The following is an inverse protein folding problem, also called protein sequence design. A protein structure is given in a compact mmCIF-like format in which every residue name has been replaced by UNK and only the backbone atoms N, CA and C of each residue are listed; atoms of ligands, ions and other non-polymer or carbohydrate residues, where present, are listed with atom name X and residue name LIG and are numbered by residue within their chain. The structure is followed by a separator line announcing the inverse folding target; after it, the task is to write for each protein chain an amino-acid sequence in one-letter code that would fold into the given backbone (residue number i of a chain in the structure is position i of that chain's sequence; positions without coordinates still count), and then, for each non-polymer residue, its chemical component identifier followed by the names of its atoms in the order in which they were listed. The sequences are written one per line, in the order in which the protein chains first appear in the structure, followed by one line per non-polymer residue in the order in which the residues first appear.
data_IF_613840187676
#
_entry.id   IF_613840187676
#
_cell.length_a   1.000
_cell.length_b   1.000
_cell.length_c   1.000
_cell.angle_alpha   90.00
_cell.angle_beta   90.00
_cell.angle_gamma   90.00
#
_symmetry.space_group_name_H-M   'P 1'
#
loop_
_entity.id
_entity.type
_entity.pdbx_description
1 polymer ?
#
# COMPACT_ATOMS: atom_id res chain seq x y z
N UNK A 1 19.26 -3.69 -23.02
CA UNK A 1 19.38 -2.97 -22.16
C UNK A 1 19.21 -3.78 -20.76
N UNK A 2 20.05 -4.03 -20.26
CA UNK A 2 19.58 -5.30 -18.84
C UNK A 2 18.88 -4.46 -17.55
N UNK A 3 18.25 -5.61 -17.34
CA UNK A 3 17.10 -4.94 -16.01
C UNK A 3 17.96 -5.34 -14.72
N UNK A 4 17.38 -4.53 -14.07
CA UNK A 4 17.81 -4.45 -12.83
C UNK A 4 17.68 -6.30 -12.21
N UNK A 5 19.06 -6.43 -11.85
CA UNK A 5 19.19 -7.81 -11.06
C UNK A 5 19.72 -7.56 -9.63
N UNK A 6 19.75 -8.91 -9.33
CA UNK A 6 20.38 -8.97 -7.72
C UNK A 6 21.74 -8.62 -7.57
N UNK A 7 22.68 -8.53 -8.19
CA UNK A 7 23.85 -8.11 -8.33
C UNK A 7 23.81 -6.27 -8.35
N UNK A 8 22.86 -5.61 -8.48
CA UNK A 8 22.47 -3.97 -8.51
C UNK A 8 22.36 -4.26 -6.83
N UNK A 9 21.61 -4.80 -5.92
CA UNK A 9 21.44 -4.88 -4.45
C UNK A 9 22.64 -4.41 -3.69
N UNK A 10 24.09 -4.70 -4.00
CA UNK A 10 25.30 -4.32 -3.27
C UNK A 10 25.58 -2.90 -3.94
N UNK A 11 25.23 -2.08 -4.86
CA UNK A 11 25.05 -0.55 -5.32
C UNK A 11 24.37 0.09 -4.51
N UNK A 12 23.59 0.08 -3.46
CA UNK A 12 22.70 0.77 -2.91
C UNK A 12 21.82 1.16 -3.64
N UNK A 13 20.91 2.15 -3.30
CA UNK A 13 19.78 2.60 -3.74
C UNK A 13 20.19 3.36 -4.97
N UNK A 14 21.02 4.73 -4.70
CA UNK A 14 20.83 5.56 -5.82
C UNK A 14 22.01 5.35 -7.07
N UNK A 15 22.95 4.07 -6.54
CA UNK A 15 23.39 3.18 -7.68
C UNK A 15 22.65 2.49 -8.61
N UNK A 16 21.42 1.99 -8.01
CA UNK A 16 20.40 1.32 -8.67
C UNK A 16 19.52 2.33 -9.43
N UNK A 17 18.73 3.25 -8.97
CA UNK A 17 18.49 4.13 -9.72
C UNK A 17 19.17 4.63 -10.85
N UNK A 18 20.07 5.36 -10.68
CA UNK A 18 21.42 6.29 -11.63
C UNK A 18 21.41 5.06 -13.12
N UNK A 19 21.40 3.54 -12.77
CA UNK A 19 21.28 2.40 -13.38
C UNK A 19 19.83 1.96 -14.75
N UNK A 20 18.98 2.63 -14.17
CA UNK A 20 17.52 2.51 -14.94
C UNK A 20 17.47 3.24 -16.50
N UNK A 21 17.14 2.93 -17.14
CA UNK A 21 17.10 3.92 -18.64
C UNK A 21 16.01 5.44 -18.00
N UNK A 22 14.74 5.21 -17.12
CA UNK A 22 14.31 6.11 -16.83
C UNK A 22 15.03 7.14 -16.31
N UNK A 23 15.86 6.98 -15.51
CA UNK A 23 17.62 8.61 -15.17
C UNK A 23 17.82 8.94 -16.00
N UNK A 24 18.05 8.53 -17.69
CA UNK A 24 18.62 8.99 -18.59
C UNK A 24 17.84 9.92 -19.10
N UNK A 25 16.24 9.41 -19.24
CA UNK A 25 15.42 10.60 -20.11
C UNK A 25 14.92 11.65 -18.90
N UNK A 26 15.35 11.72 -17.56
CA UNK A 26 14.82 12.81 -16.71
C UNK A 26 13.58 12.00 -15.98
N UNK A 27 13.24 10.91 -15.91
CA UNK A 27 11.55 10.72 -14.68
C UNK A 27 12.45 9.74 -13.54
N UNK A 28 13.08 10.51 -13.20
CA UNK A 28 13.70 10.53 -11.66
C UNK A 28 12.23 9.70 -10.86
N UNK A 29 11.23 9.79 -11.17
CA UNK A 29 10.08 9.19 -9.88
C UNK A 29 10.15 7.23 -10.33
N UNK A 30 10.23 7.37 -11.80
CA UNK A 30 10.22 6.22 -12.40
C UNK A 30 11.41 5.38 -11.88
N UNK A 31 12.49 6.23 -12.07
CA UNK A 31 13.91 5.71 -11.35
C UNK A 31 13.86 5.17 -10.14
N UNK A 32 13.25 6.03 -9.38
CA UNK A 32 13.46 5.75 -7.98
C UNK A 32 12.68 4.39 -7.67
N UNK A 33 11.32 4.37 -8.26
CA UNK A 33 10.31 3.31 -7.80
C UNK A 33 10.55 2.31 -8.47
N UNK A 34 11.57 1.82 -9.83
CA UNK A 34 12.33 0.44 -10.49
C UNK A 34 13.27 0.36 -9.21
N UNK A 35 14.22 1.26 -8.49
CA UNK A 35 15.19 1.04 -7.67
C UNK A 35 14.01 0.19 -6.51
N UNK A 36 13.10 0.75 -6.19
CA UNK A 36 12.79 0.08 -5.06
C UNK A 36 11.61 -0.94 -4.97
N UNK A 37 11.73 -0.92 -6.34
CA UNK A 37 11.02 -2.10 -6.80
C UNK A 37 11.42 -3.44 -6.73
N UNK A 38 12.77 -3.31 -7.28
CA UNK A 38 13.93 -4.52 -6.77
C UNK A 38 14.24 -4.69 -5.56
N UNK A 39 14.33 -3.82 -4.35
CA UNK A 39 14.61 -4.00 -3.05
C UNK A 39 13.43 -4.77 -2.27
N UNK A 40 11.73 -3.85 -2.97
CA UNK A 40 10.82 -4.97 -2.88
C UNK A 40 10.51 -6.51 -2.99
N UNK A 41 11.07 -7.01 -3.69
CA UNK A 41 10.82 -8.06 -4.08
C UNK A 41 11.98 -9.19 -3.57
N UNK A 42 12.90 -8.47 -3.27
CA UNK A 42 13.79 -9.70 -2.18
C UNK A 42 13.75 -9.28 -0.65
N UNK A 43 12.64 -8.08 -0.49
CA UNK A 43 12.42 -8.17 1.15
C UNK A 43 12.13 -9.70 1.72
N UNK A 44 11.92 -10.57 1.24
CA UNK A 44 11.46 -11.90 1.95
C UNK A 44 12.95 -12.77 2.00
N UNK A 45 13.94 -12.28 1.61
CA UNK A 45 15.18 -13.41 1.49
C UNK A 45 15.70 -13.03 2.83
N UNK A 46 16.61 -14.20 3.22
CA UNK A 46 17.08 -13.61 4.80
C UNK A 46 18.32 -12.84 4.65
N UNK A 47 18.75 -12.67 3.46
CA UNK A 47 19.69 -11.06 3.47
C UNK A 47 19.29 -10.12 2.70
N UNK A 48 18.16 -9.34 3.17
CA UNK A 48 17.41 -8.64 2.37
C UNK A 48 18.02 -7.07 2.42
N UNK A 49 18.02 -6.35 1.37
CA UNK A 49 18.20 -4.84 1.48
C UNK A 49 16.99 -4.24 1.59
N UNK A 50 16.80 -3.32 2.61
CA UNK A 50 15.87 -2.49 2.91
C UNK A 50 16.41 -0.98 2.62
N UNK A 51 16.40 -0.97 1.51
CA UNK A 51 16.70 0.46 0.26
C UNK A 51 15.55 1.53 0.71
N UNK A 52 16.02 2.76 1.60
CA UNK A 52 14.78 3.42 1.62
C UNK A 52 15.40 5.08 0.76
N UNK A 53 14.89 5.81 0.17
CA UNK A 53 14.96 7.16 -0.54
C UNK A 53 14.34 8.51 0.76
N UNK A 54 15.73 9.03 0.73
CA UNK A 54 15.03 10.18 1.72
C UNK A 54 14.91 11.61 0.76
N UNK A 55 14.15 12.47 0.92
CA UNK A 55 13.16 13.06 0.26
C UNK A 55 12.25 14.78 0.76
N UNK A 56 11.47 15.05 0.03
CA UNK A 56 10.74 16.33 1.05
C UNK A 56 10.04 16.58 0.23
N UNK A 57 8.62 16.26 0.98
CA UNK A 57 6.91 16.80 0.70
C UNK A 57 6.86 17.61 -0.50
N UNK A 58 5.80 18.25 -1.03
CA UNK A 58 6.00 19.15 -2.00
C UNK A 58 5.71 20.67 -0.31
N UNK A 59 5.13 20.48 0.23
CA UNK A 59 5.29 21.17 1.98
C UNK A 59 6.41 21.27 2.63
N UNK A 60 7.70 21.08 1.98
CA UNK A 60 8.55 21.05 2.52
C UNK A 60 9.37 19.71 3.92
N UNK A 61 7.97 19.14 4.40
CA UNK A 61 8.35 17.53 5.04
C UNK A 61 9.40 16.87 5.01
N UNK A 62 10.52 16.63 5.64
CA UNK A 62 10.95 15.58 5.37
C UNK A 62 10.49 13.89 5.26
N UNK A 63 10.39 13.35 4.05
CA UNK A 63 10.14 12.47 4.07
C UNK A 63 10.87 10.91 3.45
N UNK A 64 10.33 10.00 3.47
CA UNK A 64 11.31 9.02 3.72
C UNK A 64 10.40 7.73 2.84
N UNK A 65 10.91 7.75 1.56
CA UNK A 65 10.33 6.29 0.26
C UNK A 65 10.44 4.93 0.23
N UNK A 66 9.61 4.19 1.06
CA UNK A 66 9.75 2.76 1.53
C UNK A 66 9.69 1.81 0.41
N UNK A 67 10.24 0.42 0.42
CA UNK A 67 10.57 -0.28 -0.48
C UNK A 67 9.27 -1.53 -0.22
N UNK A 68 8.20 -0.69 0.48
CA UNK A 68 6.94 -1.39 1.28
C UNK A 68 5.40 -0.59 0.61
N UNK A 69 4.23 -1.24 0.09
CA UNK A 69 3.24 -0.61 -0.67
C UNK A 69 2.45 -0.14 0.58
N UNK A 70 1.84 0.69 0.27
CA UNK A 70 0.90 1.42 1.00
C UNK A 70 -0.66 0.25 1.55
N UNK A 71 -0.62 -0.58 0.54
CA UNK A 71 -1.46 -2.28 1.03
C UNK A 71 -0.39 -2.88 2.01
N UNK A 72 0.36 -3.16 2.14
CA UNK A 72 1.29 -3.54 2.88
C UNK A 72 1.23 -3.07 3.72
N UNK A 73 1.37 -1.68 4.02
CA UNK A 73 1.24 -1.11 5.23
C UNK A 73 0.44 -1.37 5.98
N UNK A 74 -1.02 -0.85 5.65
CA UNK A 74 -2.82 -1.22 5.47
C UNK A 74 -2.67 -2.26 6.23
N UNK A 75 -2.34 -3.74 5.64
CA UNK A 75 -2.29 -5.03 6.25
C UNK A 75 -1.34 -5.30 7.41
N UNK A 76 -0.79 -4.84 7.59
CA UNK A 76 1.01 -4.93 8.15
C UNK A 76 1.12 -6.31 7.73
N UNK A 77 1.20 -6.65 6.77
CA UNK A 77 1.48 -8.12 5.77
C UNK A 77 2.25 -7.85 4.61
N UNK A 78 2.90 -9.14 3.99
CA UNK A 78 3.26 -10.24 4.96
C UNK A 78 4.64 -9.74 5.50
N UNK A 79 5.00 -10.72 6.91
CA UNK A 79 5.85 -10.25 7.67
C UNK A 79 7.28 -9.78 7.70
N UNK A 80 7.65 -9.77 6.58
CA UNK A 80 8.82 -9.33 6.36
C UNK A 80 8.21 -7.27 6.14
N UNK A 81 8.30 -7.23 4.65
CA UNK A 81 7.64 -6.22 4.75
C UNK A 81 7.22 -5.87 5.85
N UNK A 82 6.37 -5.87 6.75
CA UNK A 82 6.07 -5.37 8.53
C UNK A 82 6.92 -5.00 8.96
N UNK A 83 7.80 -5.81 9.32
CA UNK A 83 9.40 -6.06 9.99
C UNK A 83 10.03 -4.86 9.69
N UNK A 84 10.32 -4.46 8.13
CA UNK A 84 10.82 -3.78 7.36
C UNK A 84 10.23 -1.59 7.39
N UNK A 85 8.94 -2.26 7.73
CA UNK A 85 7.93 -0.59 8.13
C UNK A 85 8.60 -0.21 9.57
N UNK A 86 8.14 -1.50 10.12
CA UNK A 86 8.31 -1.32 11.77
C UNK A 86 9.93 -0.34 12.25
N UNK A 87 10.62 -1.33 11.67
CA UNK A 87 12.15 -0.79 11.78
C UNK A 87 12.71 0.47 11.17
N UNK A 88 11.66 0.76 10.43
CA UNK A 88 12.35 1.95 9.62
C UNK A 88 11.70 3.67 10.30
N UNK A 89 10.45 2.83 10.88
CA UNK A 89 9.97 4.29 11.43
C UNK A 89 10.73 3.78 12.90
N UNK A 90 11.11 3.37 13.28
CA UNK A 90 11.93 3.09 14.65
C UNK A 90 12.88 3.46 14.85
N UNK A 91 13.67 3.92 13.05
CA UNK A 91 14.63 4.36 13.03
C UNK A 91 14.30 5.89 12.52
N UNK A 92 13.54 6.23 12.15
CA UNK A 92 13.08 7.72 12.06
C UNK A 92 13.26 8.47 13.56
N UNK A 93 12.49 7.27 14.44
CA UNK A 93 12.16 8.06 15.76
C UNK A 93 13.53 8.52 16.16
N UNK A 94 14.18 7.29 16.34
CA UNK A 94 15.58 7.18 16.91
C UNK A 94 16.50 8.33 16.03
N UNK A 95 16.10 8.88 14.74
CA UNK A 95 17.08 10.08 14.19
C UNK A 95 16.26 11.72 14.49
N UNK A 96 14.77 11.25 15.36
CA UNK A 96 14.46 12.85 16.00
C UNK A 96 13.14 12.95 15.28
N UNK A 97 12.96 12.14 14.37
CA UNK A 97 11.31 11.94 14.28
C UNK A 97 10.44 12.44 15.32
N UNK A 98 9.41 13.00 15.00
CA UNK A 98 8.57 12.95 16.04
C UNK A 98 7.17 12.12 15.74
N UNK A 99 6.98 11.15 17.05
CA UNK A 99 6.28 10.25 16.50
C UNK A 99 4.85 10.34 16.52
N UNK A 100 4.24 11.24 16.95
CA UNK A 100 2.99 11.73 17.04
C UNK A 100 2.55 12.78 15.87
N UNK A 101 3.52 12.80 15.08
CA UNK A 101 3.76 13.67 14.09
C UNK A 101 3.76 12.80 12.53
N UNK A 102 4.42 11.73 13.00
CA UNK A 102 4.75 10.98 11.61
C UNK A 102 3.37 10.39 10.99
N UNK A 103 3.37 10.56 9.46
CA UNK A 103 2.35 10.47 9.07
C UNK A 103 2.86 9.79 7.74
N UNK A 104 1.52 8.34 6.94
CA UNK A 104 2.08 7.47 5.75
C UNK A 104 1.32 8.25 5.36
N UNK A 105 1.83 8.35 3.54
CA UNK A 105 1.20 8.49 2.25
C UNK A 105 1.28 6.88 1.42
N UNK A 106 0.12 7.18 0.49
CA UNK A 106 0.83 6.56 -0.32
C UNK A 106 1.41 7.43 -1.94
N UNK A 107 2.45 7.29 -2.41
CA UNK A 107 3.11 7.28 -3.36
C UNK A 107 3.13 6.80 -4.52
N UNK A 108 2.69 6.67 -5.43
CA UNK A 108 2.87 5.80 -7.18
C UNK A 108 2.75 3.81 -6.33
N UNK A 109 1.62 3.78 -5.31
CA UNK A 109 2.10 2.34 -4.55
C UNK A 109 2.72 2.06 -3.70
N UNK A 110 3.70 3.02 -3.55
CA UNK A 110 4.64 2.78 -2.06
C UNK A 110 4.59 3.69 -0.99
N UNK A 111 4.47 2.95 -0.02
CA UNK A 111 4.96 3.51 1.48
C UNK A 111 5.70 5.20 1.38
N UNK A 112 5.02 6.29 1.58
CA UNK A 112 6.29 7.28 2.33
C UNK A 112 6.06 7.66 4.05
N UNK A 113 6.88 7.92 4.84
CA UNK A 113 6.75 8.46 6.01
C UNK A 113 7.19 9.69 5.88
N UNK A 114 5.96 10.69 6.07
CA UNK A 114 6.36 12.08 6.42
C UNK A 114 6.88 12.22 8.19
N UNK A 115 8.31 12.63 8.19
CA UNK A 115 8.69 12.76 9.58
C UNK A 115 9.45 14.00 9.68
N UNK A 116 8.57 14.86 10.70
CA UNK A 116 8.39 16.31 11.08
C UNK A 116 9.86 15.82 12.44
N UNK A 117 10.67 16.85 12.33
CA UNK A 117 11.31 16.78 13.03
C UNK A 117 12.92 15.86 12.96
N UNK A 118 13.25 15.01 11.80
CA UNK A 118 13.98 14.33 11.71
C UNK A 118 15.66 15.09 11.58
N UNK A 119 16.42 14.39 11.77
CA UNK A 119 17.54 14.99 11.73
C UNK A 119 18.33 13.84 11.00
N UNK A 120 18.95 14.40 10.09
CA UNK A 120 19.34 14.98 8.61
C UNK A 120 21.20 13.97 8.55
N UNK A 121 21.11 14.36 9.89
CA UNK A 121 22.84 14.34 10.45
C UNK A 121 23.14 12.75 10.52
N UNK A 122 21.79 11.91 11.57
CA UNK A 122 22.13 11.04 11.64
C UNK A 122 20.52 10.06 11.21
N UNK A 123 20.08 10.16 10.15
CA UNK A 123 18.77 9.50 9.64
C UNK A 123 19.79 8.24 9.04
N UNK A 124 21.12 8.27 8.15
CA UNK A 124 21.51 7.47 7.26
C UNK A 124 22.13 6.35 8.57
N UNK A 125 22.93 6.30 9.55
CA UNK A 125 23.06 6.12 10.28
C UNK A 125 21.57 5.08 11.35
N UNK A 126 20.71 5.54 11.75
CA UNK A 126 19.79 4.85 12.24
C UNK A 126 19.03 4.14 11.02
N UNK A 127 18.85 4.63 10.14
CA UNK A 127 18.58 3.56 9.15
C UNK A 127 19.25 2.00 9.10
N UNK A 128 20.71 2.20 8.98
CA UNK A 128 21.84 1.21 8.75
C UNK A 128 21.66 0.30 10.17
N UNK A 129 21.65 0.89 11.33
CA UNK A 129 21.78 0.47 12.62
C UNK A 129 20.28 -0.03 12.86
N UNK A 130 18.99 -0.27 12.64
CA UNK A 130 17.70 -0.84 12.43
C UNK A 130 17.96 -1.89 11.94
N UNK A 131 18.41 -2.40 10.69
CA UNK A 131 18.44 -3.57 9.54
C UNK A 131 19.89 -4.18 10.19
N UNK A 132 20.41 -4.57 10.91
CA UNK A 132 21.32 -5.48 10.91
C UNK A 132 21.73 -6.92 10.61
N UNK A 133 22.50 -7.17 10.24
CA UNK A 133 23.35 -8.65 9.65
C UNK A 133 22.33 -9.70 9.85
N UNK A 134 21.88 -10.49 9.25
CA UNK A 134 22.26 -10.19 7.52
C UNK A 134 21.36 -9.65 6.71
N UNK A 135 20.38 -8.61 7.42
CA UNK A 135 20.10 -7.63 6.19
C UNK A 135 20.66 -6.43 6.62
N UNK A 136 20.61 -5.66 5.29
CA UNK A 136 21.21 -4.37 5.94
C UNK A 136 20.03 -3.01 5.08
N UNK A 137 20.03 -1.63 5.93
CA UNK A 137 19.26 -1.04 5.49
C UNK A 137 20.43 0.06 5.07
N UNK A 138 20.22 0.89 3.97
CA UNK A 138 20.76 1.87 3.17
C UNK A 138 19.79 3.08 3.19
N UNK A 139 20.17 4.14 2.79
CA UNK A 139 19.08 5.57 3.23
C UNK A 139 20.16 6.05 2.12
N UNK A 140 19.40 6.77 1.03
CA UNK A 140 20.06 7.76 0.03
C UNK A 140 18.86 8.67 -0.42
N UNK A 141 19.59 9.81 -1.11
CA UNK A 141 18.86 11.14 -1.38
C UNK A 141 18.11 11.25 -2.28
N UNK A 142 16.81 10.98 -3.09
CA UNK A 142 16.25 11.73 -3.96
C UNK A 142 16.68 12.79 -4.79
N UNK A 143 16.73 13.09 -6.31
CA UNK A 143 16.92 14.33 -6.82
C UNK A 143 15.88 15.20 -6.71
N UNK A 144 16.20 16.23 -6.42
CA UNK A 144 15.43 17.72 -5.95
C UNK A 144 13.65 17.76 -6.56
N UNK A 145 13.98 17.36 -7.56
CA UNK A 145 12.36 17.13 -8.59
C UNK A 145 11.57 15.78 -8.28
N UNK A 146 12.11 14.98 -7.08
CA UNK A 146 11.19 13.65 -6.98
C UNK A 146 10.64 14.11 -5.71
N UNK A 147 9.33 14.79 -5.74
CA UNK A 147 8.49 15.00 -4.46
C UNK A 147 7.63 14.29 -4.11
N UNK A 148 7.57 12.94 -3.16
CA UNK A 148 6.48 12.22 -2.82
C UNK A 148 5.18 13.01 -2.35
N UNK A 149 3.90 12.76 -3.09
CA UNK A 149 2.87 13.42 -2.36
C UNK A 149 1.87 12.00 -2.99
N UNK A 150 0.83 12.41 -2.21
CA UNK A 150 -0.57 11.32 -2.67
C UNK A 150 -1.16 11.17 -1.21
N UNK A 151 -2.35 10.89 -1.12
CA UNK A 151 -3.28 10.51 -0.32
C UNK A 151 -2.75 9.59 0.94
N UNK A 152 -2.87 10.15 2.52
CA UNK A 152 -2.75 9.45 3.73
C UNK A 152 -3.34 7.80 3.80
N UNK A 153 -2.59 6.61 4.32
CA UNK A 153 -2.56 5.40 4.11
C UNK A 153 -3.40 5.45 4.97
N UNK A 154 -5.10 4.74 5.17
CA UNK A 154 -5.69 5.01 6.23
C UNK A 154 -5.10 3.33 7.03
N UNK A 155 -4.99 4.10 8.27
CA UNK A 155 -4.38 3.34 9.40
C UNK A 155 -5.62 2.52 10.44
N UNK A 156 -6.37 1.57 9.83
CA UNK A 156 -7.51 1.45 10.39
C UNK A 156 -7.70 0.76 11.78
N UNK A 157 -8.38 -0.10 11.89
CA UNK A 157 -8.52 -0.98 13.02
C UNK A 157 -7.30 -2.30 13.32
N UNK A 158 -6.99 -3.49 13.82
CA UNK A 158 -5.96 -4.44 13.67
C UNK A 158 -5.95 -4.80 12.81
N UNK A 159 -4.83 -5.24 11.80
CA UNK A 159 -5.10 -5.84 10.52
C UNK A 159 -5.90 -7.92 10.44
N UNK A 160 -6.28 -8.12 9.77
CA UNK A 160 -6.56 -9.74 9.82
C UNK A 160 -5.25 -10.64 9.72
N UNK A 161 -4.93 -11.33 10.63
CA UNK A 161 -4.41 -12.37 10.57
C UNK A 161 -2.46 -12.01 11.04
N UNK A 162 -2.62 -10.85 11.55
CA UNK A 162 -1.42 -10.38 12.61
C UNK A 162 -0.81 -11.33 13.23
N UNK A 163 0.49 -11.88 13.61
CA UNK A 163 0.68 -12.81 14.42
C UNK A 163 0.27 -12.30 15.78
N UNK A 164 -0.07 -13.71 16.34
CA UNK A 164 -0.31 -14.01 18.02
C UNK A 164 0.59 -13.77 18.80
N UNK A 165 2.03 -13.77 18.40
CA UNK A 165 2.98 -13.77 18.97
C UNK A 165 3.84 -12.44 19.05
N UNK A 166 3.38 -11.74 18.41
CA UNK A 166 3.91 -10.24 18.48
C UNK A 166 3.20 -9.43 19.24
N UNK A 167 4.43 -8.67 20.19
CA UNK A 167 3.66 -7.72 21.15
C UNK A 167 2.44 -7.03 21.49
N UNK A 168 3.00 -6.23 19.83
CA UNK A 168 1.64 -4.96 19.68
C UNK A 168 0.57 -5.72 19.40
N UNK A 169 0.45 -6.97 19.22
CA UNK A 169 -1.20 -7.57 18.45
C UNK A 169 -2.19 -7.65 19.77
N UNK A 170 -2.06 -7.82 20.59
CA UNK A 170 -2.88 -7.67 22.10
C UNK A 170 -3.04 -6.43 22.66
N UNK A 171 -2.41 -5.48 22.34
CA UNK A 171 -2.40 -3.82 22.07
C UNK A 171 -3.54 -3.31 21.01
N UNK A 172 -3.44 -3.68 19.88
CA UNK A 172 -3.89 -3.41 18.88
C UNK A 172 -5.63 -3.63 18.85
N UNK A 173 -5.56 -5.31 19.33
CA UNK A 173 -6.67 -5.44 19.55
C UNK A 173 -7.49 -5.12 20.78
N UNK A 174 -7.06 -4.47 21.51
CA UNK A 174 -7.90 -3.85 22.97
C UNK A 174 -7.85 -2.73 22.83
N UNK A 175 -7.14 -1.80 21.97
CA UNK A 175 -7.64 -0.51 21.38
C UNK A 175 -8.21 0.12 20.27
N UNK A 176 -8.57 -1.57 19.67
CA UNK A 176 -9.03 -1.72 18.15
C UNK A 176 -8.16 -0.45 16.92
N UNK A 177 -7.14 -0.71 17.37
CA UNK A 177 -6.09 0.57 16.43
C UNK A 177 -4.97 -0.13 15.62
N UNK A 178 -4.28 0.21 14.11
CA UNK A 178 -3.43 -0.52 13.66
C UNK A 178 -2.28 -0.58 14.57
N UNK A 179 -1.33 -1.26 14.58
CA UNK A 179 0.01 -1.71 15.10
C UNK A 179 0.96 -0.62 15.28
N UNK A 180 1.05 -0.04 14.11
CA UNK A 180 1.75 1.29 13.89
C UNK A 180 1.34 2.11 14.68
N UNK A 181 0.06 2.62 14.81
CA UNK A 181 -0.55 3.79 15.48
C UNK A 181 -0.21 3.57 17.15
N UNK A 182 -0.51 1.81 17.78
CA UNK A 182 0.11 1.75 18.73
C UNK A 182 1.08 2.17 18.96
N UNK A 183 2.61 1.70 18.32
CA UNK A 183 3.73 1.92 18.22
C UNK A 183 4.36 3.18 18.01
N UNK A 184 3.60 3.73 17.60
CA UNK A 184 3.98 5.70 17.37
C UNK A 184 3.69 5.87 18.82
N UNK A 185 2.27 5.52 19.54
CA UNK A 185 1.55 6.02 20.71
C UNK A 185 2.81 6.06 22.00
N UNK A 186 2.76 4.54 21.65
CA UNK A 186 4.49 4.12 22.78
C UNK A 186 5.29 5.04 22.56
N UNK A 187 6.09 4.92 21.63
CA UNK A 187 7.46 6.41 21.18
C UNK A 187 7.02 7.68 21.91
N UNK A 188 5.74 7.79 21.28
CA UNK A 188 5.77 9.55 21.49
C UNK A 188 5.56 9.56 23.05
N UNK A 189 5.41 8.74 24.18
CA UNK A 189 5.65 8.33 25.29
C UNK A 189 6.59 7.86 25.87
N UNK A 190 7.68 7.35 25.44
CA UNK A 190 8.64 7.04 25.53
C UNK A 190 9.00 5.30 25.63
N UNK A 191 8.21 4.93 25.36
CA UNK A 191 7.86 3.73 25.61
C UNK A 191 8.73 2.47 24.00
N UNK A 192 9.44 2.11 24.28
CA UNK A 192 9.85 0.87 23.50
C UNK A 192 8.94 0.52 22.18
N UNK A 193 9.39 0.64 21.15
CA UNK A 193 8.10 0.08 20.31
C UNK A 193 8.30 -1.67 19.85
N UNK A 194 9.49 -1.90 20.23
CA UNK A 194 9.82 -3.27 20.16
C UNK A 194 10.05 -3.92 21.22
N UNK A 195 9.61 -3.63 22.72
CA UNK A 195 9.79 -4.30 23.86
C UNK A 195 9.06 -5.86 23.54
N UNK A 196 9.88 -6.91 24.10
CA UNK A 196 9.57 -8.66 24.08
C UNK A 196 7.97 -8.30 24.33
N UNK A 197 7.66 -7.64 25.37
CA UNK A 197 6.51 -7.71 26.24
C UNK A 197 6.07 -6.46 26.49
N UNK A 198 4.25 -6.23 26.41
CA UNK A 198 4.56 -4.95 27.47
C UNK A 198 3.53 -5.09 28.96
N UNK A 199 3.45 -4.07 29.82
CA UNK A 199 2.42 -4.67 30.85
C UNK A 199 0.72 -4.31 30.79
N UNK A 200 0.39 -4.92 31.74
CA UNK A 200 -1.31 -4.80 30.93
C UNK A 200 -2.10 -3.57 31.52
N UNK A 201 -1.12 -2.87 32.10
CA UNK A 201 -1.50 -1.83 32.65
C UNK A 201 -1.54 -0.26 31.50
N UNK A 202 -0.36 -0.91 30.45
CA UNK A 202 0.00 0.21 28.82
C UNK A 202 -1.82 0.67 28.98
N UNK A 203 -2.53 -1.00 28.62
CA UNK A 203 -4.08 -0.61 27.46
C UNK A 203 -4.94 0.56 27.93
N UNK A 204 -5.01 0.82 29.60
CA UNK A 204 -5.71 1.97 29.90
C UNK A 204 -4.89 2.96 29.54
N UNK A 205 -3.51 2.87 29.76
CA UNK A 205 -2.72 4.57 29.37
C UNK A 205 -3.08 4.68 27.83
N UNK A 206 -2.65 3.85 26.71
CA UNK A 206 -3.20 3.74 25.28
C UNK A 206 -4.42 4.24 25.12
N UNK A 207 -5.56 4.07 26.00
CA UNK A 207 -6.61 4.53 25.54
C UNK A 207 -7.01 6.13 26.31
N UNK A 208 -6.12 6.24 27.34
CA UNK A 208 -5.92 7.43 28.13
C UNK A 208 -5.58 8.67 27.03
N UNK A 209 -4.56 8.11 26.14
CA UNK A 209 -3.36 8.77 25.27
C UNK A 209 -4.31 9.00 23.51
N UNK A 210 -5.37 8.47 23.78
CA UNK A 210 -6.35 8.37 22.32
C UNK A 210 -6.24 7.45 21.76
N UNK A 211 -5.80 6.08 21.69
CA UNK A 211 -5.84 5.20 21.15
C UNK A 211 -7.13 3.91 22.15
N UNK A 212 -8.41 4.54 21.36
CA UNK A 212 -10.06 3.99 21.72
C UNK A 212 -10.34 4.13 21.31
N UNK A 213 -10.40 3.65 19.29
CA UNK A 213 -11.11 3.24 18.04
C UNK A 213 -11.95 2.48 19.04
N UNK A 214 -13.53 2.36 18.07
CA UNK A 214 -14.45 1.50 18.56
C UNK A 214 -14.44 0.64 17.44
N UNK A 215 -14.48 -0.94 17.53
CA UNK A 215 -14.88 -1.88 16.35
C UNK A 215 -15.82 -1.61 15.63
N UNK A 216 -15.90 -1.67 14.33
CA UNK A 216 -17.19 -1.59 13.70
C UNK A 216 -18.41 -2.71 14.54
N UNK A 217 -19.68 -2.04 14.52
CA UNK A 217 -20.60 -2.75 14.77
C UNK A 217 -20.56 -4.61 14.72
N UNK A 218 -20.96 -5.25 15.35
CA UNK A 218 -20.73 -7.05 14.66
C UNK A 218 -21.56 -7.37 13.16
N UNK A 219 -22.62 -6.25 13.04
CA UNK A 219 -23.51 -6.52 12.00
C UNK A 219 -23.26 -5.16 11.00
N UNK A 220 -22.10 -4.87 11.13
CA UNK A 220 -21.44 -3.63 10.42
C UNK A 220 -20.71 -4.13 9.12
N UNK A 221 -21.36 -4.52 7.77
CA UNK A 221 -21.07 -5.18 6.47
C UNK A 221 -19.81 -4.95 6.37
N UNK A 222 -19.22 -6.89 5.77
CA UNK A 222 -17.61 -6.34 5.73
C UNK A 222 -17.36 -5.43 4.59
N UNK A 223 -16.06 -4.93 4.21
CA UNK A 223 -15.95 -4.13 2.95
C UNK A 223 -14.90 -4.96 2.29
N UNK A 224 -14.88 -6.00 2.72
CA UNK A 224 -13.72 -6.96 1.76
C UNK A 224 -14.40 -7.53 0.37
N UNK A 225 -13.24 -7.71 -0.64
CA UNK A 225 -14.02 -8.20 -2.05
C UNK A 225 -15.22 -9.38 -2.24
N UNK A 226 -14.04 -10.47 -1.30
CA UNK A 226 -14.83 -11.99 -0.91
C UNK A 226 -15.90 -11.65 -0.10
N UNK A 227 -16.45 -10.83 0.78
CA UNK A 227 -17.32 -10.74 1.49
C UNK A 227 -18.56 -9.97 1.20
N UNK A 228 -18.35 -9.65 -0.29
CA UNK A 228 -19.25 -8.81 -1.37
C UNK A 228 -20.69 -9.64 -1.47
N UNK A 229 -21.69 -9.56 -1.02
CA UNK A 229 -22.77 -10.34 -1.53
C UNK A 229 -22.98 -10.44 -2.71
N UNK A 230 -22.92 -9.65 -3.54
CA UNK A 230 -23.13 -9.65 -5.06
C UNK A 230 -22.09 -10.19 -5.68
N UNK A 231 -22.02 -11.67 -6.73
CA UNK A 231 -20.92 -12.34 -7.28
C UNK A 231 -20.71 -11.75 -8.12
N UNK A 232 -21.11 -10.61 -9.17
CA UNK A 232 -20.95 -9.75 -10.04
C UNK A 232 -20.07 -8.62 -9.66
N UNK A 233 -20.45 -8.03 -8.69
CA UNK A 233 -19.73 -6.90 -8.11
C UNK A 233 -18.42 -7.50 -7.72
N UNK A 234 -18.44 -8.82 -6.84
CA UNK A 234 -17.16 -9.04 -6.21
C UNK A 234 -16.33 -9.34 -7.32
N UNK A 235 -16.59 -9.83 -8.89
CA UNK A 235 -16.00 -10.29 -9.88
C UNK A 235 -15.53 -9.44 -10.64
N UNK A 236 -16.05 -8.10 -10.68
CA UNK A 236 -15.80 -6.34 -10.65
C UNK A 236 -14.86 -5.74 -10.07
N UNK A 237 -15.06 -6.03 -8.77
CA UNK A 237 -13.96 -5.66 -7.79
C UNK A 237 -12.79 -6.19 -8.02
N UNK A 238 -12.56 -7.86 -8.50
CA UNK A 238 -11.63 -8.45 -8.34
C UNK A 238 -10.69 -7.78 -9.53
N UNK A 239 -11.65 -8.17 -10.58
CA UNK A 239 -10.76 -7.67 -11.97
C UNK A 239 -10.52 -6.32 -12.18
N UNK A 240 -11.03 -5.48 -11.64
CA UNK A 240 -10.25 -3.72 -11.66
C UNK A 240 -9.22 -3.60 -10.84
N UNK A 241 -8.71 -4.41 -9.70
CA UNK A 241 -8.12 -4.24 -8.75
C UNK A 241 -6.66 -5.18 -9.34
N UNK A 242 -6.86 -6.28 -9.82
CA UNK A 242 -5.88 -6.69 -10.47
C UNK A 242 -5.64 -6.43 -12.31
N UNK A 243 -6.03 -5.76 -12.40
CA UNK A 243 -5.84 -4.68 -13.86
C UNK A 243 -5.34 -3.08 -13.09
N UNK A 244 -5.36 -2.91 -12.26
CA UNK A 244 -4.55 -1.71 -11.48
C UNK A 244 -3.24 -2.47 -11.30
N UNK A 245 -3.31 -3.57 -10.53
CA UNK A 245 -2.02 -3.51 -10.27
C UNK A 245 -1.22 -4.64 -11.27
N UNK A 246 -1.50 -4.30 -12.50
CA UNK A 246 -0.91 -4.94 -13.93
C UNK A 246 -0.49 -3.06 -14.46
N UNK A 247 -1.18 -2.34 -14.15
CA UNK A 247 -0.53 -0.68 -14.10
C UNK A 247 -1.39 -0.58 -15.91
N UNK A 248 -2.39 -1.32 -16.32
CA UNK A 248 -3.40 -1.78 -17.21
C UNK A 248 -4.37 0.40 -17.11
N UNK A 249 -3.71 0.98 -16.84
CA UNK A 249 -4.20 2.42 -17.34
C UNK A 249 -3.57 3.54 -18.58
N UNK A 250 -4.91 3.40 -19.02
CA UNK A 250 -4.85 4.34 -20.33
C UNK A 250 -4.33 3.27 -21.27
N UNK A 251 -4.93 3.93 -23.05
CA UNK A 251 -4.80 2.74 -23.71
C UNK A 251 -3.78 2.66 -24.11
N UNK A 252 -2.54 3.19 -23.72
CA UNK A 252 -1.28 2.25 -24.46
C UNK A 252 -0.87 1.35 -23.57
N UNK A 253 -1.77 1.01 -22.71
CA UNK A 253 -1.48 -0.08 -21.15
C UNK A 253 -2.47 -0.86 -21.46
N UNK A 254 -2.78 -2.11 -22.48
CA UNK A 254 -4.01 -2.80 -22.08
C UNK A 254 -4.06 -4.03 -22.32
N UNK A 255 -5.16 -4.77 -22.28
CA UNK A 255 -4.98 -6.53 -22.29
C UNK A 255 -6.13 -6.85 -23.07
N UNK A 256 -6.15 -8.11 -23.86
CA UNK A 256 -7.22 -8.92 -24.52
C UNK A 256 -8.26 -8.83 -23.55
N UNK A 257 -9.18 -8.60 -24.15
CA UNK A 257 -10.71 -8.88 -23.07
C UNK A 257 -11.09 -10.00 -22.44
N UNK A 258 -10.76 -11.34 -23.47
CA UNK A 258 -10.23 -12.54 -22.40
C UNK A 258 -9.90 -12.63 -21.05
N UNK A 259 -9.16 -11.56 -20.68
CA UNK A 259 -8.37 -12.13 -19.49
C UNK A 259 -9.39 -11.32 -18.69
N UNK A 260 -10.05 -10.72 -18.70
CA UNK A 260 -11.65 -10.17 -17.86
C UNK A 260 -12.44 -11.27 -17.09
N UNK A 261 -12.58 -12.84 -18.09
CA UNK A 261 -13.19 -13.80 -17.33
C UNK A 261 -12.13 -15.36 -17.31
N UNK A 262 -10.64 -14.85 -17.33
CA UNK A 262 -9.97 -15.94 -17.50
C UNK A 262 -9.81 -15.85 -15.73
N UNK A 263 -10.02 -17.39 -15.09
CA UNK A 263 -10.17 -17.83 -13.87
C UNK A 263 -11.50 -17.79 -13.53
N UNK A 264 -12.74 -17.72 -13.78
CA UNK A 264 -13.63 -17.92 -13.47
C UNK A 264 -14.19 -19.65 -13.92
N UNK A 265 -15.15 -19.78 -12.88
CA UNK A 265 -15.43 -20.96 -13.24
C UNK A 265 -16.48 -21.66 -14.72
N UNK A 266 -16.03 -22.75 -15.40
CA UNK A 266 -17.03 -22.96 -16.25
C UNK A 266 -18.32 -22.33 -16.82
N UNK A 267 -19.28 -22.64 -15.50
CA UNK A 267 -20.46 -22.37 -14.80
C UNK A 267 -20.35 -20.93 -14.74
N UNK A 268 -19.75 -19.74 -14.61
CA UNK A 268 -19.76 -18.63 -14.33
C UNK A 268 -18.92 -17.55 -15.42
N UNK A 269 -18.77 -18.11 -16.53
CA UNK A 269 -17.72 -17.63 -17.26
C UNK A 269 -18.95 -16.50 -18.32
N UNK A 270 -19.49 -17.43 -18.51
CA UNK A 270 -20.90 -15.71 -19.39
C UNK A 270 -21.25 -14.83 -18.10
N UNK A 271 -21.75 -15.25 -17.12
CA UNK A 271 -21.33 -13.80 -16.30
C UNK A 271 -20.44 -12.70 -16.04
N UNK A 272 -19.33 -13.51 -16.06
CA UNK A 272 -18.06 -12.66 -15.72
C UNK A 272 -17.54 -11.89 -17.19
N UNK A 273 -18.30 -12.26 -18.16
CA UNK A 273 -17.76 -11.86 -19.44
C UNK A 273 -18.92 -10.46 -19.76
N UNK A 274 -20.32 -10.85 -19.54
CA UNK A 274 -20.98 -9.38 -19.17
C UNK A 274 -20.79 -8.73 -18.39
N UNK A 275 -20.26 -8.85 -16.81
CA UNK A 275 -20.01 -8.11 -16.00
C UNK A 275 -18.72 -7.24 -16.46
N UNK A 276 -17.94 -8.15 -17.37
CA UNK A 276 -16.84 -7.34 -18.30
C UNK A 276 -17.21 -6.19 -19.34
N UNK A 277 -18.37 -6.57 -20.20
CA UNK A 277 -18.78 -5.74 -21.15
C UNK A 277 -20.01 -4.69 -20.02
N UNK A 278 -20.07 -4.78 -19.27
CA UNK A 278 -21.09 -3.77 -18.22
C UNK A 278 -20.17 -2.63 -17.76
N UNK A 279 -18.66 -2.85 -17.47
CA UNK A 279 -17.85 -1.88 -17.02
C UNK A 279 -17.39 -1.32 -18.28
N UNK A 280 -17.40 -2.09 -19.65
CA UNK A 280 -16.86 -0.96 -20.62
C UNK A 280 -18.39 -0.04 -20.99
N UNK A 281 -19.24 -0.56 -20.70
CA UNK A 281 -20.74 0.73 -21.15
C UNK A 281 -20.62 1.69 -19.92
N UNK A 282 -20.10 1.23 -19.13
CA UNK A 282 -20.00 2.41 -17.52
C UNK A 282 -18.85 3.18 -18.08
N UNK A 283 -18.00 3.21 -18.82
CA UNK A 283 -17.03 3.74 -19.24
C UNK A 283 -15.55 3.95 -18.12
N UNK A 284 -15.85 2.66 -17.50
CA UNK A 284 -14.89 2.24 -16.48
C UNK A 284 -13.37 1.55 -17.11
N UNK A 285 -13.61 0.67 -17.96
CA UNK A 285 -12.65 0.20 -19.20
C UNK A 285 -13.05 0.77 -20.17
N UNK A 286 -12.07 1.36 -21.24
CA UNK A 286 -11.62 1.99 -22.54
C UNK A 286 -11.08 0.75 -23.21
N UNK A 287 -11.43 1.22 -24.82
CA UNK A 287 -11.23 -0.33 -25.68
C UNK A 287 -10.38 0.37 -26.31
N UNK A 288 -9.49 -0.23 -26.73
CA UNK A 288 -8.26 -0.30 -27.74
C UNK A 288 -8.71 -0.95 -29.50
N UNK A 289 -8.91 0.18 -30.51
CA UNK A 289 -9.15 -0.76 -31.84
C UNK A 289 -7.48 -1.49 -31.96
N UNK A 290 -7.38 -2.74 -32.16
CA UNK A 290 -6.79 -3.54 -32.30
C UNK A 290 -7.15 -4.96 -33.40
N UNK A 291 -6.54 -5.06 -34.48
CA UNK A 291 -6.80 -6.10 -35.63
C UNK A 291 -7.08 -7.53 -35.22
N UNK A 292 -8.22 -7.81 -35.12
CA UNK A 292 -8.26 -9.25 -34.90
C UNK A 292 -8.69 -9.56 -33.27
N UNK A 293 -8.94 -8.64 -32.40
CA UNK A 293 -8.99 -8.85 -30.95
C UNK A 293 -9.39 -7.78 -30.05
N UNK A 294 -10.57 -8.12 -29.39
CA UNK A 294 -10.75 -6.75 -28.21
C UNK A 294 -10.08 -6.70 -27.52
N UNK A 295 -9.52 -5.49 -27.58
CA UNK A 295 -8.79 -4.95 -25.90
C UNK A 295 -9.59 -3.89 -25.08
N UNK A 296 -8.90 -3.82 -23.95
CA UNK A 296 -9.22 -3.28 -22.85
C UNK A 296 -8.36 -2.49 -21.82
N UNK A 297 -8.48 -1.55 -21.18
CA UNK A 297 -7.28 -0.75 -20.56
C UNK A 297 -8.57 -0.01 -19.23
N UNK A 298 -8.01 0.60 -18.12
CA UNK A 298 -8.54 1.04 -17.26
C UNK A 298 -8.68 2.49 -17.41
N UNK A 299 -9.85 3.63 -17.48
CA UNK A 299 -9.50 4.72 -18.02
C UNK A 299 -9.21 5.97 -17.37
N UNK A 300 -8.01 6.83 -17.50
CA UNK A 300 -7.41 7.24 -16.23
C UNK A 300 -8.74 8.43 -15.40
N UNK A 301 -9.21 9.05 -16.59
CA UNK A 301 -10.61 9.78 -15.57
C UNK A 301 -11.33 9.39 -15.07
N UNK A 302 -11.29 7.77 -14.77
CA UNK A 302 -12.63 7.18 -14.11
C UNK A 302 -12.06 6.25 -13.09
N UNK A 303 -10.63 6.65 -12.67
CA UNK A 303 -10.09 6.03 -10.98
C UNK A 303 -10.52 5.69 -10.45
N UNK A 304 -10.87 7.91 -9.66
CA UNK A 304 -11.89 7.74 -8.68
C UNK A 304 -13.51 6.66 -8.57
N UNK A 305 -14.03 6.54 -9.85
CA UNK A 305 -15.52 5.45 -9.53
C UNK A 305 -14.79 4.43 -9.81
N UNK A 306 -13.24 3.84 -10.38
CA UNK A 306 -12.89 2.24 -10.21
C UNK A 306 -12.46 1.79 -8.58
N UNK A 307 -11.80 2.83 -7.75
CA UNK A 307 -11.62 3.21 -7.03
C UNK A 307 -12.68 2.82 -5.58
N UNK A 308 -13.54 3.87 -5.89
CA UNK A 308 -15.32 3.55 -5.01
C UNK A 308 -15.28 1.88 -4.95
N UNK A 309 -15.54 1.26 -6.49
CA UNK A 309 -15.90 0.10 -6.45
C UNK A 309 -14.81 -0.82 -6.10
N UNK A 310 -13.80 -0.38 -5.99
CA UNK A 310 -13.20 -1.27 -5.39
C UNK A 310 -12.92 -1.86 -4.09
N UNK A 311 -12.90 -0.32 -3.60
CA UNK A 311 -12.83 -0.52 -2.28
C UNK A 311 -14.26 -0.66 -1.15
N UNK A 312 -15.17 0.05 -1.94
CA UNK A 312 -16.49 0.09 -1.22
C UNK A 312 -17.51 -0.86 -1.53
N UNK A 313 -17.45 -1.11 -3.22
CA UNK A 313 -18.35 -1.81 -3.75
C UNK A 313 -19.64 -0.83 -4.52
N UNK A 314 -19.00 0.23 -4.73
CA UNK A 314 -20.05 1.80 -5.00
C UNK A 314 -19.93 1.65 -6.38
N UNK A 315 -21.05 2.10 -6.70
CA UNK A 315 -20.93 2.86 -8.31
C UNK A 315 -21.81 4.03 -8.56
N UNK A 316 -21.51 4.82 -8.79
CA UNK A 316 -22.51 6.17 -9.48
C UNK A 316 -23.17 5.67 -10.83
N UNK A 317 -22.92 4.50 -11.53
CA UNK A 317 -23.63 4.45 -13.06
C UNK A 317 -24.57 3.59 -12.57
N UNK A 318 -26.16 4.21 -13.03
CA UNK A 318 -27.32 3.34 -12.67
C UNK A 318 -27.73 2.01 -13.90
N UNK A 319 -26.80 1.79 -14.33
CA UNK A 319 -26.90 0.55 -15.53
C UNK A 319 -26.00 -0.76 -14.57
N UNK A 320 -25.11 -0.10 -14.71
CA UNK A 320 -24.01 -1.09 -13.37
C UNK A 320 -24.99 -1.38 -11.60
N UNK A 321 -25.69 -0.25 -11.39
CA UNK A 321 -26.26 -0.63 -9.80
C UNK A 321 -27.73 -1.80 -9.95
N UNK A 322 -27.97 -1.28 -11.06
CA UNK A 322 -29.32 -1.97 -12.04
C UNK A 322 -28.70 -4.19 -11.88
N UNK A 323 -27.82 -3.84 -12.72
CA UNK A 323 -27.35 -5.46 -12.97
C UNK A 323 -26.70 -5.97 -11.30
N UNK A 324 -26.64 -4.71 -10.41
CA UNK A 324 -25.82 -5.64 -9.05
C UNK A 324 -27.59 -6.23 -8.43
N UNK A 325 -27.52 -7.44 -8.35
CA UNK A 325 -28.85 -7.99 -7.40
C UNK A 325 -28.42 -7.75 -6.17
N UNK A 326 -27.31 -7.08 -5.14
CA UNK A 326 -27.61 -7.09 -3.60
C UNK A 326 -27.13 -5.82 -3.80
N UNK A 327 -27.49 -4.62 -2.59
CA UNK A 327 -27.15 -3.32 -2.36
C UNK A 327 -25.06 -3.69 -1.89
N UNK A 328 -24.87 -2.06 -1.99
CA UNK A 328 -23.36 -2.49 -1.72
C UNK A 328 -22.95 -2.61 -0.37
N UNK A 329 -21.79 -3.12 -0.08
CA UNK A 329 -21.26 -3.39 1.15
C UNK A 329 -21.14 -2.01 2.32
N UNK A 330 -22.43 -1.94 3.12
CA UNK A 330 -22.15 -0.54 3.58
C UNK A 330 -23.56 -0.10 3.80
N UNK A 331 -24.16 -0.45 2.65
CA UNK A 331 -25.35 0.67 2.34
C UNK A 331 -26.60 -0.30 3.25
N UNK A 332 -27.03 0.85 3.91
CA UNK A 332 -28.21 0.70 4.68
C UNK A 332 -29.57 0.12 3.94
N UNK A 333 -30.36 -0.84 4.04
CA UNK A 333 -31.91 0.01 3.80
C UNK A 333 -32.57 1.34 4.37
N UNK A 334 -33.30 2.28 3.28
CA UNK A 334 -33.51 3.09 3.69
C UNK A 334 -34.98 3.06 3.99
#
# INVERSE_FOLDING_TARGET
MTPLGVADLARGPDGAARAVPAWDRGDHDEAVREALGLSKKHLHDRAYAAWVFAAETPDGCPAWILPVSAQQVRDLAPRRPAEVLMRTVRAAVDAGAMPNAIGVLEWKGLAVLTLPGLDDEIAALAVHEAHPAPAHGVLAQVPPDVQPDGPDVVLGGPPAGMDPSDPLTPLADATWSHPLRVALELAAHGQAMDAPSYPAEIIPELRRWGLDDAPPPPDAPSLEIEDDPCPRRRHARTVLRRLLRMGKVGAQYHTEFDHLYRGAAPEDRHDALEVGEAMVRAGLLGEKPSVGQRHVYLRRDSLPAIHALIDRGETSDPTLAAEWTAPAPGAHPR
#
